data_IF_798474070307
#
_entry.id   IF_798474070307
#
_cell.length_a   1.000
_cell.length_b   1.000
_cell.length_c   1.000
_cell.angle_alpha   90.00
_cell.angle_beta   90.00
_cell.angle_gamma   90.00
#
_symmetry.space_group_name_H-M   'P 1'
#
loop_
_entity.id
_entity.type
_entity.pdbx_description
1 polymer ?
#
# COMPACT_ATOMS: atom_id res chain seq x y z
N UNK A 1 16.07 2.98 -5.28
CA UNK A 1 15.40 1.95 -5.00
C UNK A 1 15.69 2.16 -3.07
N UNK A 2 14.76 1.56 -2.17
CA UNK A 2 14.21 2.19 -1.30
C UNK A 2 15.89 0.90 -0.41
N UNK A 3 16.13 1.56 1.05
CA UNK A 3 17.20 1.31 1.69
C UNK A 3 16.80 0.10 2.31
N UNK A 4 15.83 -0.36 2.51
CA UNK A 4 15.35 -1.60 3.00
C UNK A 4 14.92 -2.68 2.34
N UNK A 5 14.91 -2.40 0.85
CA UNK A 5 14.52 -2.83 -0.54
C UNK A 5 16.16 -4.13 -0.54
N UNK A 6 16.92 -3.40 -0.78
CA UNK A 6 18.46 -3.27 -1.03
C UNK A 6 18.92 -4.91 -0.40
N UNK A 7 19.51 -5.88 -1.78
CA UNK A 7 20.37 -6.73 -0.92
C UNK A 7 21.12 -7.21 0.25
N UNK A 8 21.23 -7.53 1.03
CA UNK A 8 22.36 -7.82 2.12
C UNK A 8 23.31 -8.54 1.57
N UNK A 9 24.48 -8.35 1.80
CA UNK A 9 25.94 -9.67 0.95
C UNK A 9 25.32 -11.03 1.15
N UNK A 10 25.37 -11.38 2.60
CA UNK A 10 24.92 -12.85 2.90
C UNK A 10 23.30 -13.36 3.01
N UNK A 11 21.86 -12.23 2.29
CA UNK A 11 21.31 -13.18 2.53
C UNK A 11 20.90 -13.74 1.13
N UNK A 12 20.05 -15.17 1.33
CA UNK A 12 19.56 -15.68 0.49
C UNK A 12 18.07 -15.07 -0.47
N UNK A 13 17.83 -15.32 -1.32
CA UNK A 13 16.56 -15.21 -1.93
C UNK A 13 15.55 -15.38 -1.46
N UNK A 14 15.28 -16.27 -0.37
CA UNK A 14 14.28 -16.68 0.29
C UNK A 14 13.84 -15.81 0.96
N UNK A 15 14.92 -15.81 2.17
CA UNK A 15 15.36 -15.25 3.40
C UNK A 15 14.85 -13.50 2.89
N UNK A 16 15.72 -12.94 1.86
CA UNK A 16 14.85 -11.59 1.16
C UNK A 16 13.93 -11.46 1.29
N UNK A 17 13.14 -12.19 0.38
CA UNK A 17 11.61 -12.23 -0.03
C UNK A 17 10.56 -12.17 1.35
N UNK A 18 10.74 -13.23 2.64
CA UNK A 18 10.21 -13.35 3.85
C UNK A 18 10.42 -11.97 4.14
N UNK A 19 11.51 -11.53 4.45
CA UNK A 19 12.27 -10.03 4.87
C UNK A 19 10.86 -8.87 4.44
N UNK A 20 11.33 -8.78 3.16
CA UNK A 20 10.69 -7.75 2.13
C UNK A 20 9.27 -8.08 2.07
N UNK A 21 8.61 -8.99 2.39
CA UNK A 21 6.95 -9.78 2.47
C UNK A 21 6.23 -8.53 3.99
N UNK A 22 7.57 -8.99 4.95
CA UNK A 22 7.12 -8.55 6.49
C UNK A 22 7.77 -7.11 6.70
N UNK A 23 8.08 -6.45 5.54
CA UNK A 23 8.46 -4.84 5.56
C UNK A 23 7.55 -3.77 4.69
N UNK A 24 7.03 -3.25 4.98
CA UNK A 24 6.26 -2.19 4.46
C UNK A 24 6.72 -1.29 3.45
N UNK A 25 6.26 -0.85 2.34
CA UNK A 25 7.03 -0.83 0.87
C UNK A 25 6.88 0.84 1.15
N UNK A 26 6.12 1.15 1.99
CA UNK A 26 6.00 3.30 2.43
C UNK A 26 7.49 3.58 3.25
N UNK A 27 7.29 3.08 3.95
CA UNK A 27 8.13 3.22 5.69
C UNK A 27 9.23 2.54 5.86
N UNK A 28 9.08 1.39 5.44
CA UNK A 28 10.12 0.42 5.66
C UNK A 28 10.27 -0.35 6.91
N UNK A 29 8.88 -0.17 7.78
CA UNK A 29 8.96 -0.98 8.89
C UNK A 29 8.62 -2.16 8.94
N UNK A 30 9.53 -3.03 9.47
CA UNK A 30 9.26 -4.49 9.59
C UNK A 30 8.46 -4.82 10.81
N UNK A 31 7.44 -5.08 10.37
CA UNK A 31 6.66 -6.38 11.60
C UNK A 31 6.74 -8.38 11.59
N UNK A 32 5.94 -8.30 12.38
CA UNK A 32 6.72 -9.66 13.03
C UNK A 32 5.48 -10.75 11.39
N UNK A 33 4.87 -10.50 10.94
CA UNK A 33 4.25 -11.46 9.70
C UNK A 33 3.80 -10.43 8.71
N UNK A 34 3.44 -11.74 7.85
CA UNK A 34 2.92 -10.66 6.26
C UNK A 34 1.82 -10.12 6.66
N UNK A 35 0.53 -10.56 7.02
CA UNK A 35 -0.72 -9.64 7.84
C UNK A 35 -0.45 -8.54 7.93
N UNK A 36 0.89 -8.71 9.26
CA UNK A 36 0.64 -6.97 10.26
C UNK A 36 1.19 -6.72 9.33
N UNK A 37 2.27 -6.51 8.42
CA UNK A 37 2.94 -5.50 7.21
C UNK A 37 1.59 -5.04 6.24
N UNK A 38 0.98 -6.17 5.82
CA UNK A 38 -0.26 -5.58 5.02
C UNK A 38 -1.19 -4.68 5.44
N UNK A 39 -1.29 -4.56 6.68
CA UNK A 39 -2.38 -4.10 8.01
C UNK A 39 -1.96 -2.47 7.83
N UNK A 40 -0.96 -2.75 8.17
CA UNK A 40 0.02 -1.63 8.41
C UNK A 40 0.61 -0.53 6.72
N UNK A 41 0.54 -1.40 6.01
CA UNK A 41 0.70 -0.54 4.37
C UNK A 41 -0.61 -0.13 4.07
N UNK A 42 -1.67 -0.46 4.34
CA UNK A 42 -2.88 -0.48 4.13
C UNK A 42 -3.31 1.16 4.67
N UNK A 43 -2.66 1.15 6.14
CA UNK A 43 -2.61 2.25 7.15
C UNK A 43 -1.16 3.66 6.96
N UNK A 44 -0.65 3.23 6.22
CA UNK A 44 0.66 3.80 6.36
C UNK A 44 0.59 5.16 6.20
N UNK A 45 1.02 6.08 6.91
CA UNK A 45 1.07 7.88 6.84
C UNK A 45 1.97 8.06 5.81
N UNK A 46 3.09 7.21 5.38
CA UNK A 46 3.76 7.59 4.27
C UNK A 46 3.30 7.18 2.88
N UNK A 47 2.31 6.50 3.22
CA UNK A 47 1.38 6.00 1.76
C UNK A 47 1.11 6.97 0.86
N UNK A 48 1.78 7.00 0.04
CA UNK A 48 1.61 8.19 -0.98
C UNK A 48 0.00 7.92 -1.40
N UNK A 49 -1.21 9.44 -1.12
CA UNK A 49 -2.81 9.23 -1.56
C UNK A 49 -2.34 8.92 -3.04
N UNK A 50 -2.37 7.68 -3.66
CA UNK A 50 -2.61 7.11 -4.90
C UNK A 50 -3.86 7.72 -5.31
N UNK A 51 -4.30 9.00 -5.60
CA UNK A 51 -5.93 9.75 -5.77
C UNK A 51 -6.80 8.02 -5.09
N UNK A 52 -7.29 9.35 -3.95
CA UNK A 52 -8.88 9.52 -3.50
C UNK A 52 -8.71 10.17 -4.78
N UNK A 53 -9.08 9.74 -5.94
CA UNK A 53 -10.48 10.06 -6.89
C UNK A 53 -11.13 10.06 -5.85
N UNK A 54 -11.74 11.62 -6.11
CA UNK A 54 -12.77 12.06 -5.35
C UNK A 54 -13.81 11.22 -5.95
N UNK A 55 -14.50 10.63 -5.43
CA UNK A 55 -15.84 10.00 -6.31
C UNK A 55 -16.27 11.30 -6.78
N UNK A 56 -16.49 11.54 -8.11
CA UNK A 56 -17.27 13.09 -8.44
C UNK A 56 -18.58 12.66 -8.00
N UNK A 57 -19.15 13.90 -7.26
CA UNK A 57 -20.33 13.56 -7.01
C UNK A 57 -21.16 13.50 -8.25
N UNK A 58 -21.84 12.27 -7.97
CA UNK A 58 -22.40 11.63 -8.94
C UNK A 58 -23.64 12.59 -9.60
N UNK A 59 -23.42 12.44 -10.73
CA UNK A 59 -24.87 13.45 -11.55
C UNK A 59 -25.62 12.90 -10.68
N UNK A 60 -26.39 14.57 -10.40
CA UNK A 60 -27.89 13.84 -10.12
C UNK A 60 -28.44 14.14 -11.19
N UNK A 61 -29.06 13.01 -12.12
CA UNK A 61 -29.84 12.49 -13.23
C UNK A 61 -31.50 12.67 -12.82
N UNK A 62 -31.69 14.07 -12.12
CA UNK A 62 -33.27 14.27 -12.41
C UNK A 62 -33.36 14.35 -13.37
N UNK A 63 -34.44 13.11 -13.85
CA UNK A 63 -35.20 13.35 -14.72
C UNK A 63 -36.53 13.18 -14.45
N UNK A 64 -37.27 14.81 -14.12
CA UNK A 64 -38.12 15.08 -14.18
C UNK A 64 -38.45 15.92 -15.35
N UNK A 65 -39.55 15.02 -16.38
CA UNK A 65 -40.42 15.30 -17.48
C UNK A 65 -41.36 15.11 -17.74
N UNK A 66 -42.52 14.32 -17.07
CA UNK A 66 -43.94 14.27 -17.56
C UNK A 66 -44.52 15.19 -18.88
N UNK A 67 -44.62 14.81 -19.97
CA UNK A 67 -45.90 14.51 -20.23
C UNK A 67 -46.54 13.68 -20.75
#
# INVERSE_FOLDING_TARGET
MKPWMRRLPDETEPERNNRLARTCCWCGRQDADFPSSDAHESGCARRPDHGRRKAAPEPDTSSEEVP
#
